data_IF_757409703089
#
_entry.id   IF_757409703089
#
_cell.length_a   1.000
_cell.length_b   1.000
_cell.length_c   1.000
_cell.angle_alpha   90.00
_cell.angle_beta   90.00
_cell.angle_gamma   90.00
#
_symmetry.space_group_name_H-M   'P 1'
#
loop_
_entity.id
_entity.type
_entity.pdbx_description
1 polymer ?
#
# COMPACT_ATOMS: atom_id res chain seq x y z
N UNK A 1 19.69 -26.95 -9.79
CA UNK A 1 20.47 -26.90 -8.88
C UNK A 1 21.01 -25.62 -9.18
N UNK A 2 20.81 -24.36 -8.97
CA UNK A 2 21.65 -23.10 -8.87
C UNK A 2 22.20 -22.76 -7.23
N UNK A 3 22.77 -23.26 -6.80
CA UNK A 3 23.65 -22.84 -6.19
C UNK A 3 23.79 -20.92 -5.67
N UNK A 4 22.64 -20.50 -5.05
CA UNK A 4 22.84 -19.20 -4.69
C UNK A 4 23.48 -19.38 -3.33
N UNK A 5 24.75 -19.12 -3.26
CA UNK A 5 25.32 -18.73 -2.05
C UNK A 5 25.24 -18.11 -1.16
N UNK A 6 24.62 -18.35 -0.07
CA UNK A 6 24.33 -17.66 1.18
C UNK A 6 25.60 -16.80 2.04
N UNK A 7 26.54 -16.43 0.70
CA UNK A 7 27.64 -15.39 1.74
C UNK A 7 27.04 -13.94 1.93
N UNK A 8 27.18 -14.32 2.99
CA UNK A 8 26.55 -13.02 4.02
C UNK A 8 27.58 -11.68 3.58
N UNK A 9 26.84 -10.57 3.40
CA UNK A 9 27.02 -9.39 3.28
C UNK A 9 28.78 -8.80 3.79
N UNK A 10 29.92 -8.66 3.34
CA UNK A 10 31.39 -8.71 4.17
C UNK A 10 31.22 -7.29 5.17
N UNK A 11 31.47 -7.35 6.13
CA UNK A 11 31.59 -6.67 7.50
C UNK A 11 33.42 -5.75 6.87
N UNK A 12 32.94 -4.69 7.54
CA UNK A 12 34.52 -3.63 7.37
C UNK A 12 34.69 -3.12 8.26
N UNK A 13 35.70 -2.58 8.64
CA UNK A 13 35.75 -1.53 9.91
C UNK A 13 36.79 -0.67 9.38
N UNK A 14 36.80 0.77 10.05
CA UNK A 14 37.82 1.89 9.56
C UNK A 14 39.23 1.88 10.24
N UNK A 15 40.60 1.30 9.65
CA UNK A 15 41.55 0.85 10.39
C UNK A 15 41.98 2.51 11.20
N UNK A 16 41.48 3.96 10.62
CA UNK A 16 41.95 4.67 11.77
C UNK A 16 40.96 5.27 13.00
N UNK A 17 39.45 4.48 12.69
CA UNK A 17 38.56 5.23 13.92
C UNK A 17 37.42 3.43 13.96
N UNK A 18 38.61 2.53 14.69
CA UNK A 18 37.73 1.97 15.27
C UNK A 18 36.76 1.94 16.39
N UNK A 19 36.44 3.22 17.12
CA UNK A 19 35.22 3.67 17.55
C UNK A 19 33.81 3.81 17.01
N UNK A 20 33.60 3.56 15.62
CA UNK A 20 32.63 3.21 14.58
C UNK A 20 31.76 2.43 14.69
N UNK A 21 33.54 1.27 14.72
CA UNK A 21 32.57 -0.53 14.83
C UNK A 21 32.45 -0.80 13.42
N UNK A 22 31.43 -2.57 13.39
CA UNK A 22 31.64 -3.03 12.16
C UNK A 22 30.82 -1.81 10.95
N UNK A 23 30.66 -2.46 9.56
CA UNK A 23 29.87 -1.39 8.60
C UNK A 23 29.69 -2.95 7.51
N UNK A 24 28.27 -2.14 6.92
CA UNK A 24 28.29 -2.71 5.55
C UNK A 24 28.45 -1.84 4.35
N UNK A 25 28.15 -2.16 3.27
CA UNK A 25 28.21 -1.60 2.04
C UNK A 25 27.10 -0.91 1.85
N UNK A 26 26.54 0.21 1.81
CA UNK A 26 25.16 0.36 1.64
C UNK A 26 25.03 1.13 0.05
N UNK A 27 26.35 1.64 -0.65
CA UNK A 27 25.91 1.88 -2.10
C UNK A 27 27.62 1.59 -2.66
N UNK A 28 27.31 1.59 -3.53
CA UNK A 28 28.58 1.28 -4.71
C UNK A 28 28.39 2.23 -6.02
N UNK A 29 29.31 3.42 -6.11
CA UNK A 29 29.11 4.13 -7.21
C UNK A 29 30.66 4.08 -7.98
N UNK A 30 30.41 4.88 -9.01
CA UNK A 30 31.78 5.24 -9.92
C UNK A 30 32.94 5.44 -9.23
N UNK A 31 32.53 6.50 -8.73
CA UNK A 31 33.99 6.67 -7.77
C UNK A 31 33.43 7.09 -6.56
N UNK A 32 32.65 6.59 -5.70
CA UNK A 32 32.14 6.63 -4.12
C UNK A 32 31.51 5.19 -3.45
N UNK A 33 31.99 4.91 -2.58
CA UNK A 33 31.13 4.01 -1.42
C UNK A 33 30.59 4.70 -0.64
N UNK A 34 28.98 4.26 0.28
CA UNK A 34 28.76 4.38 1.05
C UNK A 34 28.27 3.25 1.66
N UNK A 35 28.96 3.86 3.20
CA UNK A 35 28.72 2.72 4.25
C UNK A 35 28.05 2.78 5.69
N UNK A 36 27.14 2.19 6.15
CA UNK A 36 26.43 1.77 7.47
C UNK A 36 27.36 1.69 8.71
N UNK A 37 27.73 2.04 9.24
CA UNK A 37 28.53 2.30 10.26
C UNK A 37 27.57 1.62 11.82
N UNK A 38 28.11 0.75 12.72
CA UNK A 38 27.47 0.46 13.75
C UNK A 38 26.91 1.82 14.55
N UNK A 39 28.03 2.54 14.99
CA UNK A 39 27.39 3.95 15.60
C UNK A 39 26.60 4.82 14.61
N UNK A 40 25.59 4.23 14.30
CA UNK A 40 24.35 4.84 13.16
C UNK A 40 24.42 5.57 12.35
N UNK A 41 26.04 5.87 12.04
CA UNK A 41 26.60 7.01 10.84
C UNK A 41 26.24 6.79 9.36
N UNK A 42 25.91 7.06 8.61
CA UNK A 42 25.73 6.16 6.97
C UNK A 42 27.26 7.32 6.25
N UNK A 43 28.30 6.76 6.12
CA UNK A 43 29.62 7.79 5.91
C UNK A 43 29.82 7.01 4.21
N UNK A 44 30.49 8.44 3.34
CA UNK A 44 30.71 8.23 1.91
C UNK A 44 32.13 8.35 1.71
N UNK A 45 32.27 7.70 1.41
CA UNK A 45 34.17 7.38 0.88
C UNK A 45 34.57 7.72 -0.57
N UNK A 46 35.36 8.20 -1.05
CA UNK A 46 36.38 8.35 -2.34
C UNK A 46 36.78 7.76 -2.64
N UNK A 47 37.21 6.92 -4.15
CA UNK A 47 38.02 5.92 -3.97
C UNK A 47 39.43 5.56 -4.07
N UNK A 48 39.66 6.83 -3.79
CA UNK A 48 41.06 6.97 -2.77
C UNK A 48 41.10 6.93 -1.54
N UNK A 49 39.92 6.47 -0.94
CA UNK A 49 39.95 6.96 0.55
C UNK A 49 39.61 5.21 1.01
N UNK A 50 39.54 4.19 -0.18
CA UNK A 50 38.94 2.48 0.40
C UNK A 50 39.78 1.91 1.04
N UNK A 51 40.94 2.46 1.11
CA UNK A 51 42.24 1.61 1.86
C UNK A 51 42.15 1.65 3.75
N UNK A 52 41.18 3.08 3.57
CA UNK A 52 40.71 3.02 4.96
C UNK A 52 39.39 1.97 5.34
N UNK A 53 38.94 1.44 4.53
CA UNK A 53 37.77 0.13 4.77
C UNK A 53 38.38 -1.18 4.43
N UNK A 54 38.83 -1.67 5.87
CA UNK A 54 39.03 -3.70 5.50
C UNK A 54 38.07 -4.50 5.81
N UNK A 55 38.07 -5.31 5.00
CA UNK A 55 36.87 -6.40 5.15
C UNK A 55 37.51 -7.39 6.97
N UNK A 56 36.12 -7.34 7.53
CA UNK A 56 36.52 -8.02 8.93
C UNK A 56 36.09 -9.59 8.72
N UNK A 57 36.94 -10.48 9.04
CA UNK A 57 36.08 -11.92 8.95
C UNK A 57 35.93 -11.81 10.61
N UNK A 58 34.27 -12.18 10.66
CA UNK A 58 33.95 -12.29 12.18
C UNK A 58 33.23 -13.24 11.92
N UNK A 59 33.22 -14.27 13.01
CA UNK A 59 32.34 -15.61 13.24
C UNK A 59 30.81 -15.57 12.64
N UNK A 60 30.58 -16.24 11.88
CA UNK A 60 29.19 -16.44 10.99
C UNK A 60 28.00 -16.12 12.01
N UNK A 61 27.93 -16.36 13.04
CA UNK A 61 26.40 -16.25 13.94
C UNK A 61 26.55 -14.78 14.42
N UNK A 62 27.95 -14.24 14.53
CA UNK A 62 28.06 -12.86 15.29
C UNK A 62 28.14 -12.01 14.03
N UNK A 63 28.39 -11.94 13.11
CA UNK A 63 28.40 -11.57 11.24
C UNK A 63 27.31 -10.94 11.05
N UNK A 64 26.25 -12.13 11.36
CA UNK A 64 24.67 -12.39 11.13
C UNK A 64 24.00 -11.49 11.34
N UNK A 65 23.81 -11.86 12.97
CA UNK A 65 23.10 -10.58 13.63
C UNK A 65 23.65 -9.02 13.72
N UNK A 66 25.24 -8.60 13.29
CA UNK A 66 25.28 -7.18 12.89
C UNK A 66 25.21 -6.84 12.06
N UNK A 67 25.19 -7.45 10.76
CA UNK A 67 24.47 -7.14 9.25
C UNK A 67 23.21 -7.19 9.36
N UNK A 68 21.92 -7.95 10.05
CA UNK A 68 20.70 -7.60 10.53
C UNK A 68 20.61 -6.39 10.86
N UNK A 69 21.23 -5.93 12.01
CA UNK A 69 20.91 -4.46 12.81
C UNK A 69 21.41 -3.38 11.76
N UNK A 70 22.46 -3.60 11.09
CA UNK A 70 22.84 -2.77 10.34
C UNK A 70 21.97 -2.49 8.85
N UNK A 71 21.30 -3.82 8.52
CA UNK A 71 20.12 -3.30 7.62
C UNK A 71 19.05 -2.86 8.32
N UNK A 72 18.67 -2.97 9.24
CA UNK A 72 17.72 -2.34 10.03
C UNK A 72 17.80 -0.59 10.03
N UNK A 73 18.78 -0.34 10.30
CA UNK A 73 19.24 1.30 10.30
C UNK A 73 19.58 1.57 9.01
N UNK A 74 20.17 0.89 7.63
CA UNK A 74 19.73 1.14 6.57
C UNK A 74 18.22 1.79 5.86
N UNK A 75 17.54 0.87 6.58
CA UNK A 75 16.07 0.94 6.44
C UNK A 75 15.18 2.23 7.26
N UNK A 76 15.68 2.76 8.35
CA UNK A 76 14.93 3.70 8.67
C UNK A 76 15.58 4.77 8.11
N UNK A 77 17.33 4.96 8.07
CA UNK A 77 17.58 5.76 7.27
C UNK A 77 17.45 6.55 5.54
N UNK A 78 16.69 4.83 4.93
CA UNK A 78 16.09 5.47 4.06
C UNK A 78 15.37 5.63 3.84
N UNK A 79 13.85 5.34 4.87
CA UNK A 79 12.72 6.20 5.55
C UNK A 79 13.11 8.05 5.61
N UNK A 80 14.11 8.29 6.31
CA UNK A 80 14.40 9.18 6.77
C UNK A 80 15.13 10.57 5.48
N UNK A 81 15.68 9.68 4.61
CA UNK A 81 16.21 10.43 3.29
C UNK A 81 15.19 10.03 2.29
N UNK A 82 13.85 9.95 2.05
CA UNK A 82 13.01 10.27 1.28
C UNK A 82 13.42 11.79 0.98
N UNK A 83 13.14 12.30 -0.28
CA UNK A 83 13.79 13.59 -0.47
C UNK A 83 13.06 14.71 0.38
N UNK A 84 13.37 15.62 0.98
CA UNK A 84 13.10 16.46 1.92
C UNK A 84 12.32 17.61 0.68
N UNK A 85 11.09 17.96 1.20
CA UNK A 85 10.85 18.95 0.33
C UNK A 85 11.89 20.54 0.54
N UNK A 86 11.76 20.92 -0.77
CA UNK A 86 12.22 21.79 -0.65
C UNK A 86 11.66 23.46 0.04
N UNK A 87 12.35 24.27 0.52
CA UNK A 87 12.03 24.91 1.60
C UNK A 87 10.94 25.83 1.46
N UNK A 88 10.24 25.54 0.33
CA UNK A 88 8.73 26.39 0.34
C UNK A 88 7.70 25.61 0.64
N UNK A 89 6.94 24.91 1.34
CA UNK A 89 6.22 24.53 1.80
C UNK A 89 6.71 23.89 3.18
N UNK A 90 6.58 24.53 4.28
CA UNK A 90 5.85 23.51 5.57
C UNK A 90 4.70 22.44 5.16
N UNK A 91 4.82 21.25 5.33
CA UNK A 91 3.96 20.14 4.35
C UNK A 91 3.04 20.87 5.52
N UNK A 92 2.06 21.42 5.22
CA UNK A 92 1.04 21.53 5.88
C UNK A 92 -0.06 20.76 6.19
N UNK A 93 -0.45 19.91 7.28
CA UNK A 93 -1.44 19.03 7.38
C UNK A 93 -2.67 19.72 6.91
N UNK A 94 -3.25 18.67 5.32
CA UNK A 94 -4.32 19.56 5.04
C UNK A 94 -5.70 18.59 6.07
N UNK A 95 -6.14 19.59 6.65
CA UNK A 95 -7.46 19.63 7.55
C UNK A 95 -8.72 18.51 6.83
N UNK A 96 -9.80 18.10 8.00
CA UNK A 96 -10.86 18.14 6.89
C UNK A 96 -11.58 18.96 5.91
N UNK A 97 -11.51 20.61 6.41
CA UNK A 97 -12.05 21.49 6.14
C UNK A 97 -11.74 21.94 5.01
N UNK A 98 -10.16 21.54 4.86
CA UNK A 98 -9.23 21.87 3.59
C UNK A 98 -9.73 21.10 2.78
N UNK A 99 -10.04 19.63 2.78
CA UNK A 99 -10.27 18.70 1.84
C UNK A 99 -11.55 19.25 1.25
N UNK A 100 -12.48 19.28 1.97
CA UNK A 100 -13.88 19.72 1.79
C UNK A 100 -13.62 20.97 0.69
N UNK A 101 -12.92 22.42 1.09
CA UNK A 101 -12.87 23.28 0.34
C UNK A 101 -12.13 23.06 -1.27
N UNK A 102 -11.30 21.73 -1.30
CA UNK A 102 -10.97 21.55 -2.75
C UNK A 102 -11.51 20.52 -3.24
N UNK A 103 -12.52 19.48 -2.54
CA UNK A 103 -13.82 18.89 -3.31
C UNK A 103 -14.61 19.42 -3.85
N UNK A 104 -15.17 20.93 -3.18
CA UNK A 104 -16.37 21.60 -3.70
C UNK A 104 -15.77 22.66 -5.01
N UNK A 105 -14.49 22.75 -4.91
CA UNK A 105 -13.95 23.10 -5.79
C UNK A 105 -13.40 22.60 -7.29
N UNK A 106 -13.23 21.37 -6.91
CA UNK A 106 -13.39 20.65 -8.42
C UNK A 106 -14.29 20.38 -8.42
N UNK A 107 -15.64 19.67 -7.36
CA UNK A 107 -17.12 19.28 -7.57
C UNK A 107 -17.77 19.92 -7.08
N UNK A 108 -18.40 21.69 -7.30
CA UNK A 108 -19.52 22.19 -6.72
C UNK A 108 -20.44 21.55 -6.48
N UNK A 109 -21.03 20.53 -6.98
CA UNK A 109 -22.17 19.57 -6.43
C UNK A 109 -22.25 18.58 -5.94
N UNK A 110 -21.01 18.42 -5.36
CA UNK A 110 -20.53 17.01 -4.47
C UNK A 110 -20.58 16.21 -5.16
N UNK A 111 -20.74 14.63 -4.55
CA UNK A 111 -20.94 13.67 -4.92
C UNK A 111 -21.94 13.34 -6.31
N UNK A 112 -22.74 14.61 -6.19
CA UNK A 112 -24.19 14.74 -7.62
C UNK A 112 -23.60 15.59 -8.50
N UNK A 113 -22.44 15.71 -8.83
CA UNK A 113 -21.77 16.61 -9.33
C UNK A 113 -21.46 15.62 -10.97
N UNK A 114 -22.37 16.21 -12.18
CA UNK A 114 -22.56 15.64 -13.73
C UNK A 114 -20.77 15.40 -13.49
N UNK A 115 -19.87 16.54 -13.24
CA UNK A 115 -18.22 16.07 -13.69
C UNK A 115 -17.44 15.05 -12.59
N UNK A 116 -18.21 14.88 -11.40
CA UNK A 116 -17.89 13.97 -10.49
C UNK A 116 -18.18 12.82 -11.09
N UNK A 117 -19.21 11.79 -11.19
CA UNK A 117 -19.99 11.05 -12.22
C UNK A 117 -19.02 11.11 -13.13
N UNK A 118 -18.84 11.96 -14.10
CA UNK A 118 -17.94 11.38 -15.55
C UNK A 118 -16.51 11.38 -15.12
N UNK A 119 -16.28 12.00 -14.37
CA UNK A 119 -14.23 12.07 -13.69
C UNK A 119 -14.06 10.38 -12.96
N UNK A 120 -15.27 9.88 -12.19
CA UNK A 120 -14.84 9.37 -10.79
C UNK A 120 -15.80 8.05 -10.82
N UNK A 121 -17.29 8.32 -10.60
CA UNK A 121 -17.81 7.27 -10.07
C UNK A 121 -18.25 6.42 -11.35
N UNK A 122 -18.65 7.36 -12.44
CA UNK A 122 -19.25 6.87 -13.90
C UNK A 122 -20.54 6.35 -13.89
N UNK A 123 -21.65 6.04 -14.28
CA UNK A 123 -23.10 6.30 -14.79
C UNK A 123 -23.50 5.47 -15.64
N UNK A 124 -24.84 5.10 -15.81
CA UNK A 124 -25.06 4.82 -17.38
C UNK A 124 -25.08 5.62 -18.41
N UNK A 125 -25.16 5.12 -19.48
CA UNK A 125 -24.60 6.37 -20.66
C UNK A 125 -22.96 6.45 -20.56
N UNK A 126 -22.48 6.60 -19.52
CA UNK A 126 -20.86 6.90 -19.56
C UNK A 126 -20.00 6.01 -20.37
N UNK A 127 -19.34 6.29 -21.21
CA UNK A 127 -17.95 5.31 -21.72
C UNK A 127 -17.06 4.73 -20.70
N UNK A 128 -17.33 3.55 -20.32
CA UNK A 128 -16.63 2.73 -19.40
C UNK A 128 -15.13 2.73 -19.16
N UNK A 129 -14.22 3.51 -18.62
CA UNK A 129 -13.06 3.81 -18.38
C UNK A 129 -12.82 2.94 -16.64
N UNK A 130 -11.16 2.54 -16.76
CA UNK A 130 -10.98 1.24 -15.58
C UNK A 130 -10.65 2.52 -13.96
N UNK A 131 -11.17 3.85 -14.11
CA UNK A 131 -11.43 4.63 -13.26
C UNK A 131 -12.98 4.28 -12.67
N UNK A 132 -13.58 4.34 -13.09
CA UNK A 132 -15.07 4.52 -12.88
C UNK A 132 -15.20 3.26 -11.81
N UNK A 133 -16.25 3.75 -10.71
CA UNK A 133 -16.11 2.65 -9.54
C UNK A 133 -17.80 1.69 -9.65
N UNK A 134 -19.06 2.97 -9.95
CA UNK A 134 -20.11 2.36 -10.43
C UNK A 134 -19.85 0.67 -11.11
N UNK A 135 -19.19 0.63 -12.57
CA UNK A 135 -19.45 -0.21 -13.25
C UNK A 135 -18.37 -1.50 -13.06
N UNK A 136 -17.42 -0.76 -12.22
CA UNK A 136 -16.17 -2.00 -11.80
C UNK A 136 -16.97 -2.45 -10.37
N UNK A 137 -17.92 -1.57 -9.95
CA UNK A 137 -18.70 -2.32 -8.78
C UNK A 137 -19.71 -3.42 -9.41
N UNK A 138 -20.08 -2.92 -10.16
CA UNK A 138 -21.79 -4.12 -10.95
C UNK A 138 -20.74 -5.07 -11.75
N UNK A 139 -20.00 -4.94 -12.16
CA UNK A 139 -19.07 -5.72 -12.81
C UNK A 139 -18.45 -6.99 -11.75
N UNK A 140 -17.93 -6.48 -10.91
CA UNK A 140 -17.16 -7.44 -9.83
C UNK A 140 -18.35 -8.20 -8.70
N UNK A 141 -19.71 -7.32 -8.28
CA UNK A 141 -20.68 -7.94 -7.84
C UNK A 141 -21.18 -9.25 -8.33
N UNK A 142 -21.70 -9.26 -10.19
CA UNK A 142 -21.83 -10.08 -10.83
C UNK A 142 -20.74 -11.42 -10.94
N UNK A 143 -19.61 -10.61 -11.16
CA UNK A 143 -18.49 -11.74 -11.64
C UNK A 143 -18.06 -12.70 -10.25
N UNK A 144 -18.09 -12.46 -9.10
CA UNK A 144 -17.96 -13.07 -7.96
C UNK A 144 -19.24 -13.18 -6.92
N UNK A 145 -20.39 -13.27 -7.74
CA UNK A 145 -21.56 -13.16 -7.07
C UNK A 145 -21.64 -14.68 -6.10
N UNK A 146 -21.88 -14.78 -5.00
CA UNK A 146 -21.75 -16.00 -3.77
C UNK A 146 -22.82 -17.48 -4.64
N UNK A 147 -23.43 -17.53 -5.24
CA UNK A 147 -23.89 -18.66 -6.06
C UNK A 147 -22.86 -19.35 -7.29
N UNK A 148 -22.18 -18.06 -8.10
CA UNK A 148 -20.70 -18.40 -8.39
C UNK A 148 -19.73 -19.01 -8.21
N UNK A 149 -19.84 -18.45 -6.77
CA UNK A 149 -18.10 -18.93 -6.17
C UNK A 149 -18.13 -20.14 -5.60
N UNK A 150 -19.35 -20.22 -4.88
CA UNK A 150 -20.20 -21.55 -4.29
C UNK A 150 -20.25 -23.05 -5.11
N UNK A 151 -20.75 -22.49 -6.83
CA UNK A 151 -20.55 -23.47 -7.82
C UNK A 151 -19.32 -23.78 -8.36
N UNK A 152 -18.36 -22.70 -8.40
CA UNK A 152 -16.92 -22.94 -7.84
C UNK A 152 -16.66 -23.97 -7.31
N UNK A 153 -16.45 -23.28 -6.06
CA UNK A 153 -15.93 -24.61 -5.28
C UNK A 153 -16.48 -25.69 -4.56
N UNK A 154 -17.88 -26.28 -5.18
CA UNK A 154 -18.17 -27.61 -5.30
C UNK A 154 -17.92 -28.40 -6.55
N UNK A 155 -17.36 -27.86 -7.49
CA UNK A 155 -16.89 -28.24 -8.91
C UNK A 155 -15.20 -28.61 -8.17
N UNK A 156 -14.63 -28.09 -7.46
CA UNK A 156 -13.41 -28.05 -7.05
C UNK A 156 -12.34 -27.27 -7.97
N UNK A 157 -13.16 -26.37 -8.40
CA UNK A 157 -12.09 -25.61 -10.17
C UNK A 157 -11.78 -24.07 -9.03
N UNK A 158 -10.70 -24.29 -8.47
CA UNK A 158 -10.12 -23.58 -7.49
C UNK A 158 -8.91 -22.49 -8.29
N UNK A 159 -9.04 -22.60 -9.58
CA UNK A 159 -8.18 -22.34 -10.09
C UNK A 159 -9.37 -20.95 -11.19
N UNK A 160 -10.38 -21.71 -11.09
CA UNK A 160 -11.23 -20.46 -12.38
C UNK A 160 -11.80 -19.69 -10.99
N UNK A 161 -11.44 -19.74 -10.13
CA UNK A 161 -11.61 -18.46 -8.76
C UNK A 161 -10.08 -17.35 -8.48
N UNK A 162 -9.51 -17.90 -9.02
CA UNK A 162 -8.24 -16.85 -8.90
C UNK A 162 -8.57 -16.41 -10.16
N UNK A 163 -8.82 -16.80 -11.50
CA UNK A 163 -8.80 -16.18 -12.53
C UNK A 163 -9.99 -14.80 -12.78
N UNK A 164 -11.34 -15.09 -12.03
CA UNK A 164 -12.09 -14.23 -11.45
C UNK A 164 -11.48 -13.22 -11.06
N UNK A 165 -11.24 -13.55 -9.62
CA UNK A 165 -10.54 -12.47 -8.75
C UNK A 165 -9.21 -11.70 -9.77
N UNK A 166 -8.89 -12.41 -10.72
CA UNK A 166 -7.80 -11.82 -11.37
C UNK A 166 -8.32 -10.88 -12.46
N UNK A 167 -9.69 -11.17 -12.90
CA UNK A 167 -10.41 -10.09 -14.45
C UNK A 167 -10.70 -8.91 -13.55
N UNK A 168 -11.13 -9.46 -12.31
CA UNK A 168 -12.05 -8.02 -11.57
C UNK A 168 -10.85 -7.04 -11.14
N UNK A 169 -9.55 -7.43 -10.58
CA UNK A 169 -8.75 -6.68 -10.60
C UNK A 169 -7.99 -5.66 -11.86
N UNK A 170 -8.48 -6.66 -13.09
CA UNK A 170 -7.95 -5.88 -14.03
C UNK A 170 -8.71 -5.06 -14.96
N UNK A 171 -9.93 -4.93 -14.43
CA UNK A 171 -10.87 -3.91 -14.90
C UNK A 171 -11.33 -2.66 -14.18
N UNK A 172 -10.29 -2.39 -13.19
CA UNK A 172 -10.21 -1.68 -12.20
C UNK A 172 -8.74 -0.78 -12.32
N UNK A 173 -8.55 0.69 -11.49
CA UNK A 173 -7.34 1.40 -11.40
C UNK A 173 -7.34 1.39 -9.91
N UNK A 174 -7.95 0.69 -8.92
CA UNK A 174 -7.58 0.11 -7.28
C UNK A 174 -5.86 -0.24 -7.20
N UNK A 175 -6.35 -1.26 -8.55
CA UNK A 175 -4.90 -1.70 -8.11
C UNK A 175 -4.06 -1.90 -9.42
N UNK A 176 -2.74 -1.96 -9.28
CA UNK A 176 -1.48 -2.10 -10.07
C UNK A 176 -1.07 -3.60 -10.74
N UNK A 177 -0.43 -3.97 -12.11
CA UNK A 177 -0.15 -5.10 -11.93
C UNK A 177 0.92 -5.42 -10.89
N UNK A 178 1.67 -4.76 -10.53
CA UNK A 178 2.44 -4.53 -9.26
C UNK A 178 1.67 -5.09 -8.25
N UNK A 179 1.14 -4.51 -7.92
CA UNK A 179 0.40 -4.69 -6.52
C UNK A 179 -0.35 -6.37 -6.69
N UNK A 180 -0.97 -6.98 -8.38
CA UNK A 180 -1.58 -8.02 -7.90
C UNK A 180 -0.50 -9.02 -8.45
N UNK A 181 0.93 -8.78 -8.14
CA UNK A 181 1.92 -9.76 -8.65
C UNK A 181 1.95 -11.22 -7.67
N UNK A 182 1.57 -10.89 -6.23
CA UNK A 182 1.63 -12.09 -5.25
C UNK A 182 -0.08 -13.05 -5.90
N UNK A 183 -1.02 -12.51 -6.31
CA UNK A 183 -1.84 -13.42 -6.72
C UNK A 183 -1.83 -14.35 -8.09
N UNK A 184 -1.44 -13.39 -9.03
CA UNK A 184 -1.08 -13.61 -10.41
C UNK A 184 0.54 -14.44 -10.93
N UNK A 185 1.01 -14.94 -9.64
CA UNK A 185 1.88 -16.19 -9.66
C UNK A 185 2.16 -16.72 -8.16
N UNK A 186 0.75 -17.23 -8.07
CA UNK A 186 0.56 -17.58 -6.76
C UNK A 186 0.82 -19.31 -7.17
N UNK A 187 1.33 -19.91 -6.35
CA UNK A 187 1.41 -21.53 -6.61
C UNK A 187 0.28 -22.41 -6.71
N UNK A 188 0.21 -23.41 -7.40
CA UNK A 188 -0.82 -24.27 -7.64
C UNK A 188 -1.44 -24.84 -6.61
N UNK A 189 -0.18 -25.15 -5.92
CA UNK A 189 -0.38 -25.84 -4.47
C UNK A 189 -1.19 -25.11 -2.82
N UNK A 190 -1.58 -23.96 -3.76
CA UNK A 190 -2.12 -22.83 -2.78
C UNK A 190 -3.52 -22.51 -3.21
N UNK A 191 -3.90 -22.80 -4.29
CA UNK A 191 -4.89 -22.86 -5.20
C UNK A 191 -6.44 -22.52 -4.09
N UNK A 192 -6.27 -23.89 -4.09
CA UNK A 192 -7.53 -24.15 -3.05
C UNK A 192 -7.62 -23.81 -1.70
N UNK A 193 -6.38 -23.73 -0.92
CA UNK A 193 -6.46 -22.54 -0.03
C UNK A 193 -6.99 -21.04 -0.14
N UNK A 194 -6.58 -20.39 -1.35
CA UNK A 194 -6.89 -19.17 -1.58
C UNK A 194 -8.43 -19.32 -1.85
N UNK A 195 -9.15 -20.06 -2.75
CA UNK A 195 -10.26 -20.30 -3.46
C UNK A 195 -11.23 -20.51 -1.87
N UNK A 196 -10.37 -21.08 -1.13
CA UNK A 196 -11.17 -21.40 0.16
C UNK A 196 -11.17 -19.95 0.89
N UNK A 197 -10.51 -18.86 1.53
CA UNK A 197 -9.99 -18.35 1.80
C UNK A 197 -10.78 -16.96 1.20
N UNK A 198 -10.77 -16.85 0.24
CA UNK A 198 -11.72 -15.68 -0.66
C UNK A 198 -13.04 -15.91 -0.49
N UNK A 199 -13.67 -17.04 -0.70
CA UNK A 199 -15.19 -17.62 -0.26
C UNK A 199 -15.51 -16.79 1.34
N UNK A 200 -14.54 -17.32 2.01
CA UNK A 200 -14.68 -17.34 3.14
C UNK A 200 -14.58 -15.47 3.16
N UNK A 201 -13.53 -14.76 2.73
CA UNK A 201 -13.29 -13.48 3.27
C UNK A 201 -14.70 -12.44 2.68
N UNK A 202 -15.20 -13.05 1.13
CA UNK A 202 -16.48 -11.92 0.99
C UNK A 202 -17.75 -12.93 1.29
N UNK A 203 -18.25 -14.12 1.73
CA UNK A 203 -19.44 -14.55 2.20
C UNK A 203 -19.18 -15.50 3.56
N UNK A 204 -18.33 -15.76 3.56
CA UNK A 204 -18.09 -16.83 5.29
C UNK A 204 -18.46 -15.76 6.57
N UNK A 205 -18.89 -16.43 7.70
CA UNK A 205 -19.39 -16.18 8.53
C UNK A 205 -18.55 -15.88 9.88
N UNK A 206 -18.52 -15.43 10.81
CA UNK A 206 -17.49 -14.81 11.72
C UNK A 206 -17.07 -13.91 11.64
N UNK A 207 -16.02 -12.95 12.49
CA UNK A 207 -15.37 -12.06 12.40
C UNK A 207 -14.52 -11.84 10.98
N UNK A 208 -14.80 -10.33 10.44
CA UNK A 208 -14.23 -10.28 9.36
C UNK A 208 -12.29 -10.27 9.60
N UNK A 209 -11.96 -10.00 10.74
CA UNK A 209 -10.60 -9.92 10.84
C UNK A 209 -10.01 -11.27 10.69
N UNK A 210 -10.28 -12.38 11.46
CA UNK A 210 -10.13 -14.08 10.87
C UNK A 210 -9.99 -13.93 9.78
N UNK A 211 -11.48 -13.69 8.86
CA UNK A 211 -11.30 -13.57 7.43
C UNK A 211 -10.40 -13.01 6.27
N UNK A 212 -9.98 -12.23 6.74
CA UNK A 212 -9.06 -10.96 6.58
C UNK A 212 -7.56 -11.54 6.17
N UNK A 213 -7.23 -11.78 7.75
CA UNK A 213 -6.02 -12.62 8.09
C UNK A 213 -5.53 -14.03 7.56
N UNK A 214 -6.51 -14.90 7.26
CA UNK A 214 -6.44 -16.09 6.38
C UNK A 214 -6.24 -15.39 5.22
N UNK A 215 -6.98 -14.60 4.52
CA UNK A 215 -6.61 -14.08 2.87
C UNK A 215 -5.38 -13.72 2.28
N UNK A 216 -5.16 -12.94 3.66
CA UNK A 216 -3.78 -12.13 3.49
C UNK A 216 -2.36 -13.29 3.92
N UNK A 217 -2.93 -13.95 4.76
CA UNK A 217 -1.67 -14.72 4.67
C UNK A 217 -1.32 -15.98 3.51
N UNK A 218 -2.59 -16.36 2.74
CA UNK A 218 -2.38 -17.02 1.68
C UNK A 218 -1.73 -16.16 0.53
N UNK A 219 -2.31 -14.98 0.43
CA UNK A 219 -1.56 -14.28 -0.43
C UNK A 219 0.23 -13.79 -0.34
N UNK A 220 0.31 -13.85 0.76
CA UNK A 220 2.02 -14.06 1.36
C UNK A 220 2.65 -15.32 0.88
N UNK A 221 1.76 -16.17 0.70
CA UNK A 221 2.65 -17.59 0.10
C UNK A 221 3.14 -17.63 -0.82
N UNK A 222 2.87 -16.60 -2.15
CA UNK A 222 4.01 -16.12 -3.04
C UNK A 222 5.69 -16.30 -3.55
N UNK A 223 6.36 -16.75 -3.36
CA UNK A 223 7.65 -16.63 -3.50
C UNK A 223 8.30 -15.85 -4.23
N UNK A 224 9.16 -14.21 -3.32
CA UNK A 224 9.96 -13.40 -3.81
C UNK A 224 8.80 -12.01 -3.85
N UNK A 225 7.02 -12.55 -3.75
CA UNK A 225 6.12 -11.19 -4.19
C UNK A 225 5.80 -10.57 -2.62
N UNK A 226 5.43 -9.67 -2.69
CA UNK A 226 4.69 -9.17 -1.26
C UNK A 226 3.29 -8.83 -1.28
N UNK A 227 2.42 -9.02 -0.49
CA UNK A 227 1.03 -8.22 -0.44
C UNK A 227 1.05 -6.85 -0.35
N UNK A 228 -0.03 -6.41 -1.01
CA UNK A 228 0.29 -4.88 -0.67
C UNK A 228 -1.36 -4.31 -0.35
N UNK A 229 -1.39 -3.71 0.39
CA UNK A 229 -2.65 -3.02 0.82
C UNK A 229 -4.45 -2.97 -0.61
N UNK A 230 -3.57 -2.62 -1.60
CA UNK A 230 -4.25 -1.88 -3.06
C UNK A 230 -5.03 -3.79 -3.03
N UNK A 231 -3.96 -4.43 -3.02
CA UNK A 231 -4.37 -6.31 -3.83
C UNK A 231 -5.39 -6.66 -2.53
N UNK A 232 -5.32 -6.74 -0.96
CA UNK A 232 -5.74 -7.35 -0.06
C UNK A 232 -7.16 -6.64 -0.25
N UNK A 233 -7.37 -5.47 -0.34
CA UNK A 233 -9.02 -4.73 0.18
C UNK A 233 -9.74 -4.05 -1.18
N UNK A 234 -9.08 -4.02 -2.27
CA UNK A 234 -9.70 -3.49 -3.85
C UNK A 234 -10.69 -4.90 -4.33
N UNK A 235 -11.07 -6.32 -4.04
CA UNK A 235 -11.85 -6.68 -3.99
C UNK A 235 -13.01 -7.06 -3.18
N UNK A 236 -12.73 -7.43 -2.08
CA UNK A 236 -13.91 -6.95 -0.86
C UNK A 236 -14.47 -5.92 -1.24
N UNK A 237 -13.85 -4.65 -1.55
CA UNK A 237 -14.16 -3.21 -1.63
C UNK A 237 -15.18 -2.98 -2.85
N UNK A 238 -14.71 -3.56 -4.27
CA UNK A 238 -15.56 -3.73 -5.48
C UNK A 238 -16.93 -4.31 -5.44
N UNK A 239 -16.78 -5.36 -4.56
CA UNK A 239 -17.89 -6.41 -4.18
C UNK A 239 -18.81 -6.12 -3.44
N UNK A 240 -18.68 -5.14 -2.18
CA UNK A 240 -19.48 -4.77 -1.07
C UNK A 240 -18.71 -3.65 -0.33
N UNK A 241 -18.97 -2.57 -1.68
CA UNK A 241 -18.57 -1.38 -1.26
C UNK A 241 -19.50 -0.56 0.18
N UNK A 242 -20.20 -1.04 0.63
CA UNK A 242 -21.09 -0.56 1.50
C UNK A 242 -20.27 -0.71 2.79
N UNK A 243 -19.75 -2.01 3.06
CA UNK A 243 -19.15 -2.65 4.19
C UNK A 243 -17.49 -2.84 3.82
N UNK A 244 -16.84 -2.46 3.12
CA UNK A 244 -15.52 -2.74 2.40
C UNK A 244 -14.72 -1.20 1.58
N UNK A 245 -13.30 -1.16 2.32
CA UNK A 245 -12.95 0.10 2.05
C UNK A 245 -11.80 -0.44 1.12
N UNK A 246 -11.28 0.47 0.30
CA UNK A 246 -10.14 0.06 -0.32
C UNK A 246 -9.23 0.77 0.01
N UNK A 247 -7.92 0.57 0.22
CA UNK A 247 -6.67 1.11 0.77
C UNK A 247 -5.70 1.40 -0.34
N UNK A 248 -5.44 2.65 -0.18
CA UNK A 248 -3.93 3.41 -0.99
C UNK A 248 -3.53 3.93 0.20
N UNK A 249 -2.05 3.60 0.28
CA UNK A 249 -1.07 4.02 1.32
C UNK A 249 -0.88 4.79 1.79
N UNK A 250 -0.68 6.07 0.16
CA UNK A 250 0.18 6.76 0.28
C UNK A 250 -0.62 8.35 0.87
N UNK A 251 -2.09 8.06 0.34
CA UNK A 251 -3.24 8.81 1.00
C UNK A 251 -3.89 8.82 1.82
N UNK A 252 -3.98 7.41 2.46
CA UNK A 252 -4.69 7.09 3.69
C UNK A 252 -3.71 7.46 4.74
N UNK A 253 -1.97 7.25 4.67
CA UNK A 253 -1.45 7.73 5.36
C UNK A 253 -1.48 9.51 5.52
N UNK A 254 -1.63 10.13 4.76
CA UNK A 254 -1.56 11.61 4.53
C UNK A 254 -3.16 12.03 5.26
N UNK A 255 -3.99 10.87 5.18
CA UNK A 255 -5.56 11.09 6.35
C UNK A 255 -5.22 11.06 7.17
N UNK A 256 -4.76 9.82 7.98
CA UNK A 256 -4.09 9.49 9.31
C UNK A 256 -3.49 10.79 10.27
N UNK A 257 -2.58 11.66 9.42
CA UNK A 257 -1.94 12.66 10.01
C UNK A 257 -2.79 13.55 10.98
N UNK A 258 -3.82 13.74 10.35
CA UNK A 258 -4.79 14.95 10.73
C UNK A 258 -6.06 13.71 11.84
N UNK A 259 -6.48 12.88 11.87
CA UNK A 259 -7.50 12.26 12.21
C UNK A 259 -6.80 11.19 12.93
N UNK A 260 -6.16 10.75 12.55
CA UNK A 260 -5.64 9.71 13.61
C UNK A 260 -3.72 9.44 13.83
N UNK A 261 -3.25 10.69 14.32
CA UNK A 261 -2.27 11.03 14.40
C UNK A 261 -0.84 9.90 15.00
N UNK A 262 -1.15 8.47 15.27
CA UNK A 262 -0.71 8.02 16.78
C UNK A 262 -1.11 6.91 15.83
N UNK A 263 -1.95 6.64 14.42
CA UNK A 263 -1.77 5.11 13.90
C UNK A 263 -0.84 4.70 13.02
N UNK A 264 -0.65 3.53 13.61
CA UNK A 264 0.98 2.90 13.49
C UNK A 264 0.42 2.72 11.66
N UNK A 265 1.58 2.65 10.72
CA UNK A 265 1.40 2.41 9.69
C UNK A 265 2.72 0.63 9.66
N UNK A 266 1.84 0.48 8.62
CA UNK A 266 2.79 -0.89 8.30
C UNK A 266 1.97 -1.21 6.61
N UNK A 267 3.03 -1.58 5.85
CA UNK A 267 3.44 -1.61 4.52
C UNK A 267 2.70 -3.48 4.50
N UNK A 268 2.65 -4.08 5.07
CA UNK A 268 2.48 -5.22 5.34
C UNK A 268 0.49 -5.07 5.44
N UNK A 269 -0.73 -5.68 4.87
CA UNK A 269 -1.95 -5.54 5.46
C UNK A 269 -1.75 -6.22 6.60
N UNK A 270 -2.98 -6.19 7.59
CA UNK A 270 -3.25 -6.53 9.41
C UNK A 270 -4.88 -6.31 9.33
N UNK A 271 -5.34 -7.41 9.61
CA UNK A 271 -6.92 -7.14 10.24
C UNK A 271 -6.77 -5.90 11.14
N UNK A 272 -6.18 -5.96 12.15
CA UNK A 272 -6.05 -4.77 13.34
C UNK A 272 -6.13 -3.13 12.23
N UNK A 273 -4.76 -3.20 11.54
CA UNK A 273 -4.42 -2.15 10.90
C UNK A 273 -5.99 -1.43 9.50
N UNK A 274 -6.37 -2.18 9.20
CA UNK A 274 -7.52 -2.50 8.28
C UNK A 274 -8.66 -2.29 9.26
N UNK A 275 -8.90 -2.34 9.92
CA UNK A 275 -9.82 -2.07 11.28
C UNK A 275 -9.95 -0.11 11.19
N UNK A 276 -8.28 -0.29 11.68
CA UNK A 276 -8.24 1.57 11.77
C UNK A 276 -8.76 2.48 10.71
N UNK A 277 -7.89 1.61 9.88
CA UNK A 277 -8.66 2.44 8.48
C UNK A 277 -9.54 2.99 8.20
N UNK A 278 -10.62 1.26 8.61
CA UNK A 278 -12.04 1.27 8.08
C UNK A 278 -12.70 2.53 9.30
N UNK A 279 -12.80 2.44 9.91
CA UNK A 279 -12.93 2.96 11.22
C UNK A 279 -13.18 4.71 10.72
N UNK A 280 -11.64 5.11 10.50
CA UNK A 280 -11.02 6.35 10.09
C UNK A 280 -12.03 6.73 8.34
N UNK A 281 -12.09 6.11 7.42
CA UNK A 281 -12.95 5.79 6.36
C UNK A 281 -14.76 6.29 6.38
N UNK A 282 -15.00 5.65 7.96
CA UNK A 282 -16.95 5.83 8.15
C UNK A 282 -17.16 7.00 9.40
N UNK A 283 -15.52 7.17 9.59
CA UNK A 283 -15.41 9.00 10.59
C UNK A 283 -15.37 10.04 9.23
N UNK A 284 -14.71 9.80 8.15
CA UNK A 284 -14.85 10.74 7.02
C UNK A 284 -16.43 10.86 6.30
N UNK A 285 -16.56 9.59 6.06
CA UNK A 285 -17.94 9.41 5.52
C UNK A 285 -18.72 10.21 6.55
N UNK A 286 -18.99 10.20 7.64
CA UNK A 286 -20.01 10.41 8.89
C UNK A 286 -19.60 12.48 8.74
N UNK A 287 -18.65 12.36 8.36
CA UNK A 287 -18.36 14.05 8.31
C UNK A 287 -18.62 14.95 6.92
N UNK A 288 -18.24 14.08 6.15
CA UNK A 288 -19.29 14.29 4.72
C UNK A 288 -20.67 15.09 4.65
N UNK A 289 -21.20 13.60 5.76
CA UNK A 289 -22.83 13.81 5.40
C UNK A 289 -23.23 15.05 6.20
N UNK A 290 -22.40 15.59 7.43
CA UNK A 290 -22.85 16.57 8.04
C UNK A 290 -22.46 17.96 7.38
N UNK A 291 -21.43 17.72 6.49
CA UNK A 291 -21.15 19.15 5.76
C UNK A 291 -22.25 19.11 4.32
N UNK A 292 -23.32 18.39 4.27
CA UNK A 292 -24.38 18.27 3.54
C UNK A 292 -23.39 17.13 2.20
N UNK A 293 -22.95 17.02 2.20
CA UNK A 293 -22.26 15.39 1.18
C UNK A 293 -22.38 14.46 1.63
N UNK A 294 -23.13 14.00 0.61
CA UNK A 294 -23.67 12.41 0.71
C UNK A 294 -23.03 11.71 -0.20
N UNK A 295 -21.88 10.63 0.38
CA UNK A 295 -21.13 9.55 -0.42
C UNK A 295 -22.18 8.36 -0.62
N UNK A 296 -21.98 7.76 -1.52
CA UNK A 296 -23.33 6.43 -1.49
C UNK A 296 -22.30 5.61 -0.93
N UNK A 297 -20.98 5.12 -0.58
CA UNK A 297 -20.20 3.66 -0.25
C UNK A 297 -18.93 4.60 -0.05
N UNK A 298 -18.16 3.36 0.48
CA UNK A 298 -16.86 3.12 0.32
C UNK A 298 -15.65 4.07 -0.47
N UNK A 299 -16.34 3.49 -1.52
CA UNK A 299 -15.30 3.94 -2.94
C UNK A 299 -15.23 5.41 -3.21
N UNK A 300 -16.43 5.79 -3.29
CA UNK A 300 -16.81 7.12 -3.12
C UNK A 300 -15.89 8.06 -2.04
N UNK A 301 -15.66 7.64 -0.88
CA UNK A 301 -14.73 7.97 0.61
C UNK A 301 -13.04 7.83 0.22
N UNK A 302 -12.94 6.57 -0.24
CA UNK A 302 -11.52 6.18 -1.08
C UNK A 302 -11.40 7.38 -2.30
N UNK A 303 -11.88 7.81 -3.03
CA UNK A 303 -11.91 8.52 -4.32
C UNK A 303 -12.16 9.93 -3.98
N UNK A 304 -12.83 10.43 -2.63
CA UNK A 304 -12.53 12.06 -1.96
C UNK A 304 -11.13 11.89 -1.19
N UNK A 305 -10.43 11.04 -0.72
CA UNK A 305 -9.45 11.35 -0.15
C UNK A 305 -8.30 10.86 -1.01
N UNK A 306 -8.50 10.05 -2.04
CA UNK A 306 -7.39 10.63 -3.05
C UNK A 306 -7.39 11.47 -3.72
N UNK A 307 -8.26 11.97 -4.39
CA UNK A 307 -8.66 13.37 -4.91
C UNK A 307 -7.92 14.69 -4.26
N UNK A 308 -8.50 14.36 -2.77
CA UNK A 308 -8.11 15.89 -2.19
C UNK A 308 -6.73 16.02 -1.43
N UNK A 309 -6.16 14.71 -1.38
CA UNK A 309 -4.82 14.32 -0.73
C UNK A 309 -3.65 14.24 -1.59
N UNK A 310 -3.71 13.80 -3.29
CA UNK A 310 -3.00 13.37 -3.82
C UNK A 310 -2.49 15.20 -4.42
N UNK A 311 -1.73 15.19 -5.04
CA UNK A 311 -0.23 16.46 -5.07
C UNK A 311 -1.06 18.05 -5.86
N UNK A 312 -2.21 17.26 -7.03
CA UNK A 312 -3.23 18.37 -7.53
C UNK A 312 -4.38 18.53 -6.53
N UNK A 313 -4.41 18.15 -5.74
CA UNK A 313 -5.40 18.79 -4.80
C UNK A 313 -4.69 19.64 -3.83
N UNK A 314 -3.14 19.44 -3.45
CA UNK A 314 -2.61 19.91 -2.65
C UNK A 314 -2.23 20.92 -3.40
N UNK A 315 -2.42 21.62 -4.16
CA UNK A 315 -1.16 22.81 -5.40
C UNK A 315 -3.17 23.55 -5.30
N UNK A 316 -4.34 22.48 -5.50
CA UNK A 316 -5.73 23.31 -5.87
C UNK A 316 -6.31 24.22 -4.48
N UNK A 317 -5.49 23.98 -3.11
CA UNK A 317 -5.43 24.46 -1.99
C UNK A 317 -5.21 25.53 -2.28
N UNK A 318 -3.51 25.86 -2.49
CA UNK A 318 -2.83 26.84 -2.66
C UNK A 318 -3.37 28.11 -3.52
N UNK A 319 -3.34 27.70 -4.87
CA UNK A 319 -4.17 28.23 -5.37
C UNK A 319 -5.67 28.83 -5.01
N UNK A 320 -6.61 28.44 -4.02
CA UNK A 320 -7.71 28.68 -3.25
C UNK A 320 -7.22 30.11 -2.54
N UNK A 321 -5.70 30.09 -1.26
CA UNK A 321 -5.51 30.50 -0.24
C UNK A 321 -4.57 32.24 -0.85
N UNK A 322 -4.24 31.86 -2.23
CA UNK A 322 -3.31 32.70 -3.06
C UNK A 322 -4.24 34.02 -3.12
N UNK A 323 -5.85 33.85 -3.53
CA UNK A 323 -6.93 34.45 -4.19
C UNK A 323 -7.65 34.86 -2.74
#
# INVERSE_FOLDING_TARGET
MDNASDSLEPLYTHTKRPDWGYAILAWEGREKRRYQFQDGQLRTFKKGWYDLLEPVDEPYDSARDIVRDLKSMLRIERVRRAPDPTPKSVNRIISFDDQVTIFEAFYPKGFEDEKWISDVRGGEGVNRLKRHRYPAHLEAAEKLEQSIVDGLMEKGDHAGLIELFKEVLSCTNLTTSKDTASLRSLPEEHHEDFANAARELLYGEGPYESRFTRYVGILGRTPGERVTWPLATAVPALVQPVQHVAIKPSVFRAQAQWMAPNLPYDAYPTADLYNRMHKMSTEVARRLEKAGHKPNDLLDIYDFIWTTLRPKGRKKLEELQEN
#
